data_IF_388351927321
#
_entry.id   IF_388351927321
#
_cell.length_a   1.000
_cell.length_b   1.000
_cell.length_c   1.000
_cell.angle_alpha   90.00
_cell.angle_beta   90.00
_cell.angle_gamma   90.00
#
_symmetry.space_group_name_H-M   'P 1'
#
loop_
_entity.id
_entity.type
_entity.pdbx_description
1 polymer ?
#
# COMPACT_ATOMS: atom_id res chain seq x y z
N UNK A 1 -12.76 -0.40 -5.57
CA UNK A 1 -12.14 0.06 -4.62
C UNK A 1 -12.03 1.41 -4.85
N UNK A 2 -12.62 2.20 -3.59
CA UNK A 2 -12.12 3.96 -3.39
C UNK A 2 -10.83 4.17 -2.61
N UNK A 3 -10.25 4.94 -3.56
CA UNK A 3 -8.62 5.39 -3.11
C UNK A 3 -8.31 5.97 -1.29
N UNK A 4 -7.85 5.22 -0.60
CA UNK A 4 -7.45 5.80 1.01
C UNK A 4 -6.35 7.04 0.70
N UNK A 5 -6.15 8.12 -0.50
CA UNK A 5 -5.54 8.60 -0.68
C UNK A 5 -6.42 10.51 -0.62
N UNK A 6 -5.74 11.33 -0.15
CA UNK A 6 -6.35 12.87 -0.67
C UNK A 6 -7.34 13.26 -0.01
N UNK A 7 -8.61 13.90 -0.33
CA UNK A 7 -9.96 13.79 0.69
C UNK A 7 -10.73 12.80 0.98
N UNK A 8 -10.34 11.75 0.75
CA UNK A 8 -11.01 10.41 1.63
C UNK A 8 -10.01 9.70 2.19
N UNK A 9 -9.20 10.31 2.79
CA UNK A 9 -8.56 10.04 3.80
C UNK A 9 -8.59 10.77 5.23
N UNK A 10 -9.39 11.49 5.00
CA UNK A 10 -9.56 12.39 6.01
C UNK A 10 -9.81 12.43 7.83
N UNK A 11 -9.33 10.94 7.80
CA UNK A 11 -9.07 10.59 9.62
C UNK A 11 -8.01 10.83 10.32
N UNK A 12 -7.49 11.92 10.27
CA UNK A 12 -6.46 11.66 11.63
C UNK A 12 -5.28 11.48 11.30
N UNK A 13 -4.30 12.58 10.61
CA UNK A 13 -2.48 12.04 10.26
C UNK A 13 -2.64 13.08 10.19
N UNK A 14 -1.34 14.19 11.50
CA UNK A 14 -0.49 14.94 10.99
C UNK A 14 0.38 15.25 10.20
N UNK A 15 0.04 16.57 9.64
CA UNK A 15 1.70 16.40 8.85
C UNK A 15 2.98 16.42 9.12
N UNK A 16 3.34 15.56 9.29
CA UNK A 16 4.94 15.85 9.97
C UNK A 16 5.95 15.65 8.41
N UNK A 17 6.43 16.98 8.64
CA UNK A 17 7.67 17.39 7.69
C UNK A 17 8.71 16.84 7.73
N UNK A 18 9.13 16.28 6.70
CA UNK A 18 10.24 14.75 6.88
C UNK A 18 11.23 16.32 6.03
N UNK A 19 11.54 17.23 7.24
CA UNK A 19 12.69 17.59 7.43
C UNK A 19 13.87 16.70 7.87
N UNK A 20 14.92 16.95 6.58
CA UNK A 20 16.57 16.12 6.87
C UNK A 20 17.44 16.57 8.34
N UNK A 21 16.97 15.84 9.56
CA UNK A 21 16.92 16.28 10.73
C UNK A 21 18.14 15.14 10.87
N UNK A 22 18.80 15.46 10.96
CA UNK A 22 20.37 14.12 11.88
C UNK A 22 19.55 13.84 13.34
N UNK A 23 18.31 13.18 12.94
CA UNK A 23 17.95 13.18 14.44
C UNK A 23 18.75 11.52 14.88
N UNK A 24 19.67 12.31 15.96
CA UNK A 24 20.12 11.09 17.29
C UNK A 24 19.21 10.53 17.99
N UNK A 25 17.75 10.54 17.77
CA UNK A 25 16.40 9.39 18.59
C UNK A 25 16.00 8.63 17.96
N UNK A 26 17.09 7.87 16.36
CA UNK A 26 16.65 7.17 15.29
C UNK A 26 17.85 5.83 16.47
N UNK A 27 19.07 6.00 17.20
CA UNK A 27 20.03 5.13 17.53
C UNK A 27 19.33 4.48 19.22
N UNK A 28 17.90 4.74 19.38
CA UNK A 28 17.51 3.59 20.20
C UNK A 28 16.67 2.44 19.81
N UNK A 29 16.26 2.07 18.57
CA UNK A 29 15.49 1.22 18.07
C UNK A 29 16.12 -0.24 17.28
N UNK A 30 17.28 -0.25 17.85
CA UNK A 30 18.26 -0.99 17.00
C UNK A 30 17.99 -2.33 17.61
N UNK A 31 17.05 -2.66 18.13
CA UNK A 31 16.75 -4.52 18.07
C UNK A 31 15.47 -5.01 17.46
N UNK A 32 15.24 -4.04 16.25
CA UNK A 32 14.18 -5.19 15.15
C UNK A 32 14.89 -5.05 14.28
N UNK A 33 15.13 -5.99 13.36
CA UNK A 33 15.49 -6.55 11.91
C UNK A 33 14.54 -5.86 11.19
N UNK A 34 14.54 -4.62 11.02
CA UNK A 34 13.68 -4.23 9.70
C UNK A 34 13.98 -4.84 8.67
N UNK A 35 13.23 -5.14 7.88
CA UNK A 35 13.18 -6.16 6.51
C UNK A 35 12.82 -4.70 5.43
N UNK A 36 13.53 -4.66 4.78
CA UNK A 36 13.33 -3.61 3.82
C UNK A 36 13.35 -3.76 2.52
N UNK A 37 11.94 -3.97 2.26
CA UNK A 37 11.62 -4.74 0.53
C UNK A 37 11.71 -3.41 -0.42
N UNK A 38 12.37 -3.62 -1.12
CA UNK A 38 12.50 -2.83 -2.82
C UNK A 38 11.72 -2.67 -3.77
N UNK A 39 10.71 -2.26 -4.18
CA UNK A 39 10.23 -2.64 -4.97
C UNK A 39 10.04 -1.27 -6.34
N UNK A 40 10.46 -2.29 -7.48
CA UNK A 40 10.70 -1.00 -8.70
C UNK A 40 9.70 -1.30 -9.67
N UNK A 41 8.82 -0.24 -9.90
CA UNK A 41 7.49 0.42 -10.78
C UNK A 41 8.03 1.17 -12.02
N UNK A 42 7.71 0.53 -13.21
CA UNK A 42 7.54 1.76 -14.01
C UNK A 42 6.42 2.55 -14.22
N UNK A 43 6.45 3.72 -14.45
CA UNK A 43 5.43 5.30 -14.88
C UNK A 43 5.21 4.71 -16.31
N UNK A 44 3.98 4.94 -16.04
CA UNK A 44 2.92 5.16 -17.51
C UNK A 44 3.76 6.10 -18.52
N UNK A 45 4.49 5.47 -19.87
CA UNK A 45 5.27 6.94 -21.01
C UNK A 45 4.65 8.24 -20.89
N UNK A 46 5.43 9.32 -21.12
CA UNK A 46 4.90 10.35 -21.10
C UNK A 46 4.54 10.81 -19.75
N UNK A 47 4.13 10.60 -18.49
CA UNK A 47 3.15 11.09 -17.41
C UNK A 47 4.21 11.80 -16.85
N UNK A 48 3.65 12.80 -16.63
CA UNK A 48 3.94 13.78 -15.78
C UNK A 48 3.38 14.66 -14.80
N UNK A 49 3.52 15.07 -13.68
CA UNK A 49 2.18 15.67 -12.91
C UNK A 49 3.33 16.74 -11.63
N UNK A 50 2.85 17.51 -11.50
CA UNK A 50 3.34 18.31 -10.51
C UNK A 50 2.92 18.44 -9.09
N UNK A 51 1.96 17.98 -8.79
CA UNK A 51 0.95 17.58 -7.63
C UNK A 51 0.00 16.16 -7.31
N UNK A 52 1.16 14.98 -7.52
CA UNK A 52 0.66 13.44 -7.69
C UNK A 52 0.61 12.89 -6.33
N UNK A 53 -0.22 12.12 -6.01
CA UNK A 53 0.08 11.28 -4.86
C UNK A 53 0.31 9.83 -5.44
N UNK A 54 1.43 9.54 -4.65
CA UNK A 54 1.82 7.95 -4.58
C UNK A 54 1.01 6.74 -3.87
N UNK A 55 0.22 5.90 -4.06
CA UNK A 55 -0.73 5.36 -3.25
C UNK A 55 0.20 4.10 -2.95
N UNK A 56 0.53 3.60 -2.31
CA UNK A 56 0.78 2.25 -1.59
C UNK A 56 -0.39 1.46 -0.87
N UNK A 57 -0.54 0.45 -1.43
CA UNK A 57 -1.91 -0.40 -0.14
C UNK A 57 -1.21 -1.81 -0.37
N UNK A 58 -1.21 -1.99 1.10
CA UNK A 58 -0.81 -3.28 1.30
C UNK A 58 -2.13 -4.20 2.03
N UNK A 59 -2.62 -5.21 1.05
CA UNK A 59 -3.15 -6.22 1.43
C UNK A 59 -2.60 -7.53 2.29
N UNK A 60 -3.43 -7.68 3.71
CA UNK A 60 -2.69 -8.78 4.18
C UNK A 60 -3.48 -10.25 3.52
N UNK A 61 -2.70 -11.56 3.77
CA UNK A 61 -3.19 -12.59 3.41
C UNK A 61 -3.47 -13.66 4.61
N UNK A 62 -3.54 -13.37 5.89
CA UNK A 62 -3.62 -14.45 6.49
C UNK A 62 -5.11 -14.33 7.22
N UNK A 63 -6.49 -13.42 7.25
CA UNK A 63 -7.79 -13.58 7.15
C UNK A 63 -8.66 -14.10 6.62
N UNK A 64 -8.37 -14.31 4.91
CA UNK A 64 -8.90 -14.78 3.62
C UNK A 64 -7.94 -14.12 2.91
N UNK A 65 -8.72 -15.19 1.30
CA UNK A 65 -7.99 -15.19 0.03
C UNK A 65 -8.67 -13.84 -0.82
N UNK A 66 -8.15 -12.98 -1.13
CA UNK A 66 -8.77 -11.80 -2.17
C UNK A 66 -9.67 -12.25 -3.14
N UNK A 67 -10.56 -11.87 -3.16
CA UNK A 67 -11.17 -12.44 -5.21
C UNK A 67 -9.99 -11.79 -6.08
N UNK A 68 -9.71 -12.57 -6.96
CA UNK A 68 -9.14 -12.57 -8.03
C UNK A 68 -9.92 -12.55 -9.23
N UNK A 69 -9.91 -11.82 -10.11
CA UNK A 69 -10.56 -11.64 -11.75
C UNK A 69 -8.99 -11.75 -12.82
N UNK A 70 -9.25 -12.65 -13.60
CA UNK A 70 -8.31 -12.36 -14.57
C UNK A 70 -8.71 -11.52 -15.35
N UNK A 71 -10.32 -10.90 -15.04
CA UNK A 71 -10.10 -9.77 -16.10
C UNK A 71 -9.94 -7.78 -15.09
N UNK A 72 -9.53 -8.81 -14.01
CA UNK A 72 -9.01 -7.35 -13.36
C UNK A 72 -7.76 -6.87 -13.70
N UNK A 73 -7.30 -6.05 -14.46
CA UNK A 73 -5.60 -5.45 -14.79
C UNK A 73 -4.99 -5.38 -13.69
N UNK A 74 -5.09 -5.35 -12.09
CA UNK A 74 -4.36 -5.25 -11.18
C UNK A 74 -3.85 -6.42 -10.62
N UNK A 75 -4.88 -7.25 -10.91
CA UNK A 75 -4.57 -9.14 -10.47
C UNK A 75 -4.24 -9.66 -11.43
N UNK A 76 -3.43 -9.60 -12.51
CA UNK A 76 -3.42 -11.04 -13.52
C UNK A 76 -2.83 -12.54 -12.90
N UNK A 77 -2.19 -12.04 -12.30
CA UNK A 77 -1.67 -13.18 -11.26
C UNK A 77 -2.69 -13.95 -10.42
N UNK A 78 -4.12 -14.34 -11.03
CA UNK A 78 -4.74 -15.06 -10.36
C UNK A 78 -3.84 -16.52 -9.29
N UNK A 79 -3.81 -16.57 -8.25
CA UNK A 79 -3.68 -17.97 -7.92
C UNK A 79 -4.53 -18.61 -6.69
N UNK A 80 -5.13 -20.08 -6.99
CA UNK A 80 -5.95 -20.47 -6.03
C UNK A 80 -5.42 -20.41 -5.02
N UNK A 81 -6.45 -20.49 -3.79
CA UNK A 81 -5.86 -20.48 -2.18
C UNK A 81 -4.78 -21.20 -1.88
N UNK A 82 -3.61 -20.62 -1.30
CA UNK A 82 -2.53 -21.53 -0.63
C UNK A 82 -3.22 -22.48 0.20
N UNK A 83 -3.85 -21.60 1.18
CA UNK A 83 -4.40 -22.07 2.65
C UNK A 83 -5.52 -22.67 2.66
N UNK A 84 -6.56 -23.15 3.28
CA UNK A 84 -8.13 -23.28 3.78
C UNK A 84 -8.60 -22.13 4.19
N UNK A 85 -8.17 -20.96 3.82
CA UNK A 85 -9.33 -19.48 3.86
C UNK A 85 -10.01 -19.49 3.10
N UNK A 86 -11.41 -19.09 3.46
CA UNK A 86 -12.44 -18.91 2.24
C UNK A 86 -11.92 -17.47 1.77
N UNK A 87 -13.01 -17.25 0.42
CA UNK A 87 -12.37 -15.81 -0.29
C UNK A 87 -13.34 -15.25 -0.10
N UNK A 88 -12.40 -13.71 0.43
CA UNK A 88 -13.29 -12.61 1.04
C UNK A 88 -14.17 -12.21 0.37
N UNK A 89 -15.23 -12.07 1.21
CA UNK A 89 -16.86 -11.22 1.43
C UNK A 89 -17.61 -12.60 0.74
N UNK A 90 -17.04 -13.84 1.13
CA UNK A 90 -18.07 -15.12 1.48
C UNK A 90 -18.74 -14.66 2.67
N UNK A 91 -20.39 -15.32 2.66
CA UNK A 91 -20.52 -15.73 4.05
C UNK A 91 -19.70 -16.21 4.98
N UNK A 92 -19.59 -15.51 6.38
CA UNK A 92 -18.39 -15.69 7.38
C UNK A 92 -17.09 -15.95 6.84
N UNK A 93 -16.71 -15.29 6.22
CA UNK A 93 -15.41 -15.11 6.01
C UNK A 93 -14.90 -13.76 6.64
N UNK A 94 -13.92 -13.53 7.25
CA UNK A 94 -13.46 -12.17 7.81
C UNK A 94 -12.79 -11.41 6.24
N UNK A 95 -12.99 -10.26 6.56
CA UNK A 95 -11.76 -9.33 5.98
C UNK A 95 -10.16 -8.72 6.48
N UNK A 96 -9.73 -9.29 5.21
CA UNK A 96 -8.09 -8.66 5.44
C UNK A 96 -7.72 -7.25 6.35
N UNK A 97 -6.89 -7.68 7.33
CA UNK A 97 -6.46 -6.32 7.37
C UNK A 97 -5.60 -5.73 6.48
N UNK A 98 -5.71 -3.97 6.04
CA UNK A 98 -5.52 -3.09 4.73
C UNK A 98 -4.37 -1.84 5.29
N UNK A 99 -3.76 -2.52 4.73
CA UNK A 99 -2.84 -0.40 4.89
C UNK A 99 -2.20 0.47 3.82
N UNK A 100 -2.64 1.36 4.17
CA UNK A 100 -2.36 2.15 3.09
C UNK A 100 -1.42 3.51 3.23
N UNK A 101 -0.42 3.72 2.10
CA UNK A 101 0.18 4.76 2.57
C UNK A 101 0.54 6.29 1.59
N UNK A 102 0.46 6.62 1.72
CA UNK A 102 0.32 8.03 0.64
C UNK A 102 1.82 9.23 0.49
N UNK A 103 2.46 8.89 -0.69
CA UNK A 103 3.33 9.86 -0.74
C UNK A 103 3.29 11.08 -1.87
N UNK A 104 3.23 12.87 -1.58
CA UNK A 104 3.01 13.53 -2.24
C UNK A 104 4.38 13.59 -3.10
N UNK A 105 4.13 13.50 -3.98
CA UNK A 105 5.32 13.07 -5.59
C UNK A 105 5.27 14.07 -6.62
N UNK A 106 6.26 14.72 -7.96
CA UNK A 106 6.31 15.56 -8.84
C UNK A 106 6.97 14.49 -9.39
N UNK A 107 6.51 14.09 -10.95
CA UNK A 107 6.78 13.68 -12.14
C UNK A 107 7.02 14.44 -13.31
N UNK A 108 8.26 14.64 -13.63
CA UNK A 108 9.00 15.97 -14.99
C UNK A 108 9.24 15.26 -15.98
N UNK A 109 9.17 15.51 -17.00
CA UNK A 109 9.50 14.84 -18.18
C UNK A 109 11.19 14.74 -18.76
#
# INVERSE_FOLDING_TARGET
MTPCCGANCAARGVRRDVTTGTDAAAAAAATAVQSVYRIRYRLPKDFTCDRCILQWHYLTGNSCWPPCSKEDPTFPNCRPPTYALPYCGTQGAAYPEEFWNCADIRIRA
#
